data_IF_064461819846
#
_entry.id   IF_064461819846
#
_cell.length_a   1.000
_cell.length_b   1.000
_cell.length_c   1.000
_cell.angle_alpha   90.00
_cell.angle_beta   90.00
_cell.angle_gamma   90.00
#
_symmetry.space_group_name_H-M   'P 1'
#
loop_
_entity.id
_entity.type
_entity.pdbx_description
1 polymer ?
#
# COMPACT_ATOMS: atom_id res chain seq x y z
N UNK A 1 49.33 -32.00 23.31
CA UNK A 1 49.35 -31.61 22.44
C UNK A 1 47.31 -30.74 22.45
N UNK A 2 47.67 -29.49 22.70
CA UNK A 2 46.53 -28.79 22.76
C UNK A 2 46.34 -27.62 22.44
N UNK A 3 44.92 -28.34 21.19
CA UNK A 3 44.58 -27.17 20.12
C UNK A 3 44.00 -25.74 20.87
N UNK A 4 44.79 -24.70 20.85
CA UNK A 4 43.76 -23.90 20.50
C UNK A 4 43.22 -23.47 19.76
N UNK A 5 41.84 -23.59 19.65
CA UNK A 5 40.82 -22.87 18.43
C UNK A 5 40.76 -21.41 19.07
N UNK A 6 41.54 -20.38 18.62
CA UNK A 6 41.14 -18.98 18.92
C UNK A 6 39.77 -18.91 17.83
N UNK A 7 39.05 -18.52 17.93
CA UNK A 7 37.20 -18.48 17.67
C UNK A 7 37.93 -16.54 17.27
N UNK A 8 38.38 -16.53 16.49
CA UNK A 8 37.79 -14.72 15.56
C UNK A 8 36.63 -14.99 15.43
N UNK A 9 36.26 -14.28 16.51
CA UNK A 9 34.96 -13.32 16.60
C UNK A 9 34.87 -11.87 15.32
N UNK A 10 34.91 -12.40 14.22
CA UNK A 10 34.83 -11.78 12.82
C UNK A 10 33.49 -10.88 12.91
N UNK A 11 33.77 -9.82 13.57
CA UNK A 11 32.71 -8.94 13.56
C UNK A 11 32.53 -8.54 12.17
N UNK A 12 31.34 -9.49 11.43
CA UNK A 12 30.23 -9.22 10.91
C UNK A 12 29.78 -7.54 10.56
N UNK A 13 30.16 -6.57 9.47
CA UNK A 13 30.33 -5.13 10.09
C UNK A 13 28.69 -4.86 9.67
N UNK A 14 27.88 -4.50 10.86
CA UNK A 14 26.45 -4.54 11.30
C UNK A 14 26.00 -3.39 9.85
N UNK A 15 26.93 -2.86 9.08
CA UNK A 15 26.43 -2.24 8.23
C UNK A 15 26.21 -2.81 6.69
N UNK A 16 26.38 -4.01 6.58
CA UNK A 16 25.91 -4.88 5.31
C UNK A 16 24.47 -5.51 5.66
N UNK A 17 24.65 -5.73 6.78
CA UNK A 17 23.00 -6.53 7.29
C UNK A 17 22.21 -5.10 6.81
N UNK A 18 22.18 -3.88 7.32
CA UNK A 18 21.27 -3.04 7.10
C UNK A 18 20.94 -2.84 5.59
N UNK A 19 21.82 -2.95 4.90
CA UNK A 19 21.44 -2.46 3.26
C UNK A 19 20.87 -3.77 2.41
N UNK A 20 20.67 -4.72 3.25
CA UNK A 20 19.97 -6.11 2.53
C UNK A 20 18.65 -6.41 3.15
N UNK A 21 18.13 -6.17 4.46
CA UNK A 21 16.98 -5.90 5.27
C UNK A 21 15.46 -5.21 4.17
N UNK A 22 15.34 -6.14 3.66
CA UNK A 22 13.82 -5.85 3.03
C UNK A 22 13.07 -4.56 3.74
N UNK A 23 12.88 -4.87 4.92
CA UNK A 23 12.54 -3.80 5.87
C UNK A 23 13.07 -1.92 5.46
N UNK A 24 14.19 -2.42 6.23
CA UNK A 24 15.42 -1.05 5.80
C UNK A 24 14.90 -0.08 4.85
N UNK A 25 15.38 -1.42 3.53
CA UNK A 25 15.00 -0.43 2.17
C UNK A 25 13.34 -0.08 1.81
N UNK A 26 12.39 -0.71 2.31
CA UNK A 26 10.96 -0.38 2.11
C UNK A 26 11.29 1.24 3.01
N UNK A 27 11.59 1.18 4.31
CA UNK A 27 11.43 2.58 4.91
C UNK A 27 12.24 3.41 4.45
N UNK A 28 13.58 3.45 4.15
CA UNK A 28 14.20 4.26 3.50
C UNK A 28 13.60 5.02 2.30
N UNK A 29 12.92 4.10 1.34
CA UNK A 29 11.93 4.62 0.06
C UNK A 29 10.79 5.27 0.78
N UNK A 30 9.71 4.81 1.61
CA UNK A 30 8.77 5.72 2.03
C UNK A 30 9.46 6.98 2.66
N UNK A 31 11.11 7.03 3.94
CA UNK A 31 11.37 8.27 3.70
C UNK A 31 11.61 9.45 2.60
N UNK A 32 12.09 9.02 1.66
CA UNK A 32 12.44 9.34 0.21
C UNK A 32 11.21 10.00 -0.65
N UNK A 33 10.03 9.13 -0.62
CA UNK A 33 8.71 9.76 -0.94
C UNK A 33 8.30 10.47 -0.06
N UNK A 34 8.38 10.85 1.30
CA UNK A 34 7.94 11.98 1.87
C UNK A 34 8.60 13.53 1.97
N UNK A 35 10.16 13.08 1.48
CA UNK A 35 11.01 13.96 1.45
C UNK A 35 11.42 14.83 -0.20
N UNK A 36 11.23 13.86 -0.28
CA UNK A 36 11.65 14.80 -2.23
C UNK A 36 10.26 14.49 -3.19
N UNK A 37 9.99 15.62 -2.77
CA UNK A 37 8.70 15.68 -4.32
C UNK A 37 8.94 15.17 -5.67
N UNK A 38 10.09 14.94 -6.11
CA UNK A 38 10.10 14.39 -7.32
C UNK A 38 10.21 13.23 -7.46
N UNK A 39 11.26 12.93 -6.60
CA UNK A 39 10.51 11.48 -6.29
C UNK A 39 9.57 10.74 -5.82
N UNK A 40 8.95 11.21 -5.17
CA UNK A 40 6.54 11.29 -4.98
C UNK A 40 6.48 11.40 -5.93
N UNK A 41 6.52 12.05 -7.01
CA UNK A 41 6.04 12.33 -8.22
C UNK A 41 6.19 11.57 -9.08
N UNK A 42 7.39 11.13 -9.43
CA UNK A 42 8.19 9.76 -10.39
C UNK A 42 6.90 8.69 -9.49
N UNK A 43 7.42 8.24 -8.43
CA UNK A 43 6.42 6.99 -7.63
C UNK A 43 4.69 7.03 -8.26
N UNK A 44 4.37 8.73 -8.34
CA UNK A 44 3.01 8.75 -8.68
C UNK A 44 2.52 8.45 -9.90
N UNK A 45 3.79 8.67 -10.82
CA UNK A 45 3.35 8.28 -12.31
C UNK A 45 3.52 6.96 -12.40
N UNK A 46 4.21 6.22 -11.77
CA UNK A 46 4.90 4.55 -12.10
C UNK A 46 3.77 3.86 -11.32
N UNK A 47 2.93 4.95 -10.59
CA UNK A 47 2.36 3.72 -9.85
C UNK A 47 1.37 3.17 -9.95
N UNK A 48 0.68 2.26 -8.75
CA UNK A 48 -0.70 1.83 -9.33
C UNK A 48 -1.29 1.74 -8.32
N UNK A 49 -2.67 2.32 -8.56
CA UNK A 49 -3.87 2.73 -7.81
C UNK A 49 -4.66 1.44 -7.14
N UNK A 50 -5.63 1.77 -6.16
CA UNK A 50 -6.52 1.00 -5.53
C UNK A 50 -7.46 1.71 -5.37
N UNK A 51 -8.92 1.69 -5.48
CA UNK A 51 -10.01 2.82 -5.27
C UNK A 51 -10.79 1.99 -3.87
N UNK A 52 -10.80 2.88 -3.01
CA UNK A 52 -12.25 2.94 -1.67
C UNK A 52 -12.75 3.56 -1.97
N UNK A 53 -14.24 3.26 -1.27
CA UNK A 53 -14.93 3.96 -1.38
C UNK A 53 -16.13 4.17 0.60
N UNK A 54 -16.09 4.67 1.21
CA UNK A 54 -16.16 4.47 2.46
C UNK A 54 -15.55 3.05 3.01
N UNK A 55 -14.44 3.20 2.91
CA UNK A 55 -13.51 1.90 3.14
C UNK A 55 -13.86 0.70 2.57
N UNK A 56 -14.61 0.41 1.49
CA UNK A 56 -14.79 -0.77 1.11
C UNK A 56 -14.39 -0.60 -0.48
N UNK A 57 -13.36 -1.83 -0.90
CA UNK A 57 -12.59 -1.45 -2.56
C UNK A 57 -13.81 -1.68 -3.09
N UNK A 58 -13.21 -1.43 -4.50
CA UNK A 58 -13.89 -1.42 -5.89
C UNK A 58 -13.34 -2.76 -6.22
N UNK A 59 -14.15 -3.69 -6.42
CA UNK A 59 -13.91 -5.17 -7.04
C UNK A 59 -14.79 -5.43 -8.50
N UNK A 60 -14.10 -6.68 -9.30
CA UNK A 60 -14.78 -6.84 -10.48
C UNK A 60 -15.15 -8.20 -9.99
N UNK A 61 -16.12 -8.62 -10.32
CA UNK A 61 -16.89 -10.10 -10.75
C UNK A 61 -15.99 -11.02 -11.84
N UNK A 62 -15.51 -11.58 -11.30
CA UNK A 62 -15.02 -13.00 -12.24
C UNK A 62 -15.38 -14.31 -11.89
N UNK A 63 -16.54 -14.43 -12.24
CA UNK A 63 -16.97 -15.55 -11.91
C UNK A 63 -17.56 -16.14 -10.44
N UNK A 64 -16.96 -16.80 -10.34
CA UNK A 64 -16.31 -17.45 -8.26
C UNK A 64 -15.22 -16.41 -7.63
N UNK A 65 -14.70 -15.88 -8.93
CA UNK A 65 -13.65 -15.23 -7.85
C UNK A 65 -13.95 -13.19 -7.86
N UNK A 66 -13.21 -12.95 -7.04
CA UNK A 66 -13.11 -11.16 -7.12
C UNK A 66 -11.56 -10.65 -8.12
N UNK A 67 -11.44 -10.12 -8.86
CA UNK A 67 -10.61 -9.28 -9.21
C UNK A 67 -10.31 -7.74 -8.86
N UNK A 68 -9.19 -7.63 -8.32
CA UNK A 68 -8.78 -5.80 -8.17
C UNK A 68 -8.54 -5.61 -9.19
N UNK A 69 -9.03 -4.44 -9.75
CA UNK A 69 -9.19 -3.09 -10.56
C UNK A 69 -7.25 -2.21 -10.46
N UNK A 70 -6.62 -2.34 -10.90
CA UNK A 70 -5.33 -1.53 -11.03
C UNK A 70 -5.27 -0.46 -11.78
N UNK A 71 -5.21 0.84 -11.34
CA UNK A 71 -5.31 1.67 -12.09
C UNK A 71 -3.88 2.74 -11.93
N UNK A 72 -3.99 3.60 -13.37
CA UNK A 72 -2.73 4.13 -13.42
C UNK A 72 -3.53 5.56 -13.35
N UNK A 73 -1.91 6.88 -12.48
CA UNK A 73 -2.48 7.52 -12.58
C UNK A 73 -3.80 8.33 -13.80
N UNK A 74 -3.58 8.23 -14.57
CA UNK A 74 -4.37 9.26 -15.30
C UNK A 74 -5.44 8.80 -15.39
N UNK A 75 -5.70 7.13 -14.92
CA UNK A 75 -7.46 6.71 -15.53
C UNK A 75 -8.12 7.27 -13.93
N UNK A 76 -7.47 7.37 -12.99
CA UNK A 76 -7.66 7.79 -11.49
C UNK A 76 -8.21 8.99 -11.58
N UNK A 77 -7.02 9.89 -11.91
CA UNK A 77 -7.30 11.61 -12.25
C UNK A 77 -8.57 11.57 -13.25
N UNK A 78 -9.20 10.72 -14.34
CA UNK A 78 -9.95 11.10 -15.28
C UNK A 78 -11.17 10.94 -14.29
N UNK A 79 -10.83 9.68 -13.25
CA UNK A 79 -12.35 9.36 -12.67
C UNK A 79 -13.17 9.61 -11.61
N UNK A 80 -11.78 10.31 -10.85
CA UNK A 80 -12.13 11.16 -9.81
C UNK A 80 -12.64 12.80 -10.02
N UNK A 81 -12.40 13.30 -11.14
CA UNK A 81 -12.62 14.67 -11.84
C UNK A 81 -14.16 14.63 -12.52
N UNK A 82 -14.71 13.70 -12.17
CA UNK A 82 -15.81 13.63 -13.09
C UNK A 82 -16.65 12.49 -13.02
N UNK A 83 -16.64 11.51 -11.59
CA UNK A 83 -17.90 10.62 -11.85
C UNK A 83 -18.55 10.45 -9.75
N UNK A 84 -19.62 10.10 -10.07
CA UNK A 84 -20.52 9.77 -8.84
C UNK A 84 -19.90 8.45 -8.56
N UNK A 85 -20.33 8.07 -7.51
CA UNK A 85 -20.20 6.46 -7.13
C UNK A 85 -20.44 5.14 -8.04
N UNK A 86 -22.09 5.71 -8.38
CA UNK A 86 -22.80 4.52 -9.71
C UNK A 86 -22.04 4.56 -10.73
N UNK A 87 -21.44 5.75 -11.52
CA UNK A 87 -20.64 5.80 -12.64
C UNK A 87 -19.13 5.59 -12.54
N UNK A 88 -18.59 5.48 -11.52
CA UNK A 88 -17.59 4.79 -11.21
C UNK A 88 -17.41 3.37 -11.02
N UNK A 89 -18.63 2.53 -10.70
CA UNK A 89 -18.83 1.17 -11.06
C UNK A 89 -19.56 0.89 -12.14
N UNK A 90 -20.16 1.29 -12.53
CA UNK A 90 -20.30 1.30 -14.55
C UNK A 90 -18.97 1.82 -15.17
N UNK A 91 -18.10 2.07 -14.84
CA UNK A 91 -17.22 2.76 -16.14
C UNK A 91 -16.27 1.26 -15.63
N UNK A 92 -16.12 1.06 -14.40
CA UNK A 92 -15.20 0.30 -13.98
C UNK A 92 -15.64 -1.20 -14.41
N UNK A 93 -17.01 -1.55 -14.68
CA UNK A 93 -17.22 -2.68 -14.40
C UNK A 93 -17.24 -3.48 -12.89
N UNK A 94 -17.24 -2.49 -11.52
CA UNK A 94 -17.02 -3.18 -11.07
C UNK A 94 -17.85 -2.37 -10.09
N UNK A 95 -18.09 -3.49 -8.44
CA UNK A 95 -18.31 -2.74 -7.31
C UNK A 95 -17.77 -2.50 -6.28
N UNK A 96 -18.03 -1.54 -5.02
CA UNK A 96 -17.62 -1.24 -3.90
C UNK A 96 -18.47 -2.30 -3.01
N UNK A 97 -17.69 -3.03 -2.64
CA UNK A 97 -18.09 -4.87 -1.75
C UNK A 97 -16.89 -4.56 -0.42
N UNK A 98 -17.62 -4.90 0.46
CA UNK A 98 -17.43 -4.92 1.93
C UNK A 98 -16.02 -6.12 2.03
N UNK A 99 -14.89 -5.55 2.83
CA UNK A 99 -13.58 -6.52 2.30
C UNK A 99 -14.18 -7.97 3.22
N UNK A 100 -14.50 -7.97 4.16
CA UNK A 100 -14.45 -9.03 4.96
C UNK A 100 -15.86 -10.49 3.57
N UNK A 101 -16.76 -9.75 3.15
CA UNK A 101 -17.37 -10.36 2.34
C UNK A 101 -16.80 -11.35 0.88
N UNK A 102 -15.47 -10.41 0.47
CA UNK A 102 -14.74 -10.40 -1.12
C UNK A 102 -13.07 -11.68 -0.31
N UNK A 103 -13.33 -11.78 1.50
CA UNK A 103 -11.75 -12.06 1.81
C UNK A 103 -11.77 -13.38 1.02
N UNK A 104 -13.11 -14.35 0.57
CA UNK A 104 -12.46 -16.15 0.40
C UNK A 104 -12.70 -15.93 -1.14
N UNK A 105 -12.91 -14.80 -1.90
CA UNK A 105 -13.14 -14.87 -3.23
C UNK A 105 -12.10 -14.42 -4.33
N UNK A 106 -11.04 -13.40 -2.95
CA UNK A 106 -9.98 -12.96 -3.60
C UNK A 106 -8.34 -13.53 -3.56
N UNK A 107 -7.77 -13.20 -4.15
CA UNK A 107 -6.42 -13.98 -4.15
C UNK A 107 -5.51 -13.44 -2.60
N UNK A 108 -4.85 -14.23 -2.24
CA UNK A 108 -4.37 -14.60 -0.97
C UNK A 108 -3.39 -12.60 -0.88
N UNK A 109 -2.47 -12.84 -1.82
CA UNK A 109 -1.71 -11.23 -2.46
C UNK A 109 -2.85 -10.05 -2.18
N UNK A 110 -3.71 -10.03 -2.83
CA UNK A 110 -4.66 -8.63 -2.89
C UNK A 110 -5.03 -8.60 -1.93
N UNK A 111 -5.77 -9.90 -1.34
CA UNK A 111 -6.33 -9.61 0.19
C UNK A 111 -5.45 -9.16 0.92
N UNK A 112 -4.19 -9.46 1.48
CA UNK A 112 -3.41 -8.84 2.36
C UNK A 112 -3.18 -7.71 2.17
N UNK A 113 -3.05 -6.93 0.85
CA UNK A 113 -2.66 -5.70 0.67
C UNK A 113 -3.84 -4.50 0.99
N UNK A 114 -5.06 -5.20 0.57
CA UNK A 114 -6.60 -4.28 0.75
C UNK A 114 -6.53 -4.37 1.74
N UNK A 115 -6.56 -5.43 2.79
CA UNK A 115 -6.93 -5.50 4.04
C UNK A 115 -5.89 -4.02 5.19
N UNK A 116 -4.26 -4.16 4.76
CA UNK A 116 -3.62 -3.51 5.25
C UNK A 116 -4.13 -1.75 4.06
N UNK A 117 -4.43 -1.83 3.39
CA UNK A 117 -4.66 -0.53 2.73
C UNK A 117 -6.12 0.35 3.48
N UNK A 118 -7.05 -0.50 3.95
CA UNK A 118 -7.95 -0.19 4.82
C UNK A 118 -8.10 0.00 5.81
N UNK A 119 -7.00 -0.89 6.49
CA UNK A 119 -6.38 -0.63 8.17
C UNK A 119 -5.66 1.09 8.19
N UNK A 120 -4.82 1.38 6.87
CA UNK A 120 -4.32 3.01 6.95
C UNK A 120 -5.29 3.61 6.59
N UNK A 121 -6.45 3.51 5.77
CA UNK A 121 -7.33 4.55 5.82
C UNK A 121 -7.99 4.55 7.07
N UNK A 122 -8.54 3.74 7.40
CA UNK A 122 -8.99 3.58 8.86
C UNK A 122 -8.50 4.34 9.97
N UNK A 123 -7.43 4.38 10.06
CA UNK A 123 -6.12 5.09 10.97
C UNK A 123 -6.13 6.23 10.59
N UNK A 124 -6.04 6.94 8.92
CA UNK A 124 -6.22 8.20 8.82
C UNK A 124 -7.99 8.95 9.38
N UNK A 125 -8.84 7.97 8.94
CA UNK A 125 -10.35 8.54 9.11
C UNK A 125 -9.98 8.96 10.75
N UNK A 126 -9.91 7.99 11.48
CA UNK A 126 -9.86 8.09 13.08
C UNK A 126 -8.56 9.20 13.52
N UNK A 127 -7.38 9.88 12.66
CA UNK A 127 -6.34 10.47 13.04
C UNK A 127 -6.66 11.89 12.23
N UNK A 128 -7.65 12.62 12.61
CA UNK A 128 -7.63 13.57 12.07
C UNK A 128 -7.10 15.08 12.12
N UNK A 129 -6.55 14.82 13.01
CA UNK A 129 -5.54 16.23 13.84
C UNK A 129 -3.88 15.62 14.07
N UNK A 130 -3.02 16.61 14.09
CA UNK A 130 -1.63 16.19 14.35
C UNK A 130 -1.03 16.46 15.46
N UNK A 131 -0.53 15.16 15.86
CA UNK A 131 0.02 15.16 17.66
C UNK A 131 0.94 16.12 18.00
N UNK A 132 1.82 16.78 17.03
CA UNK A 132 2.35 17.76 16.95
C UNK A 132 1.74 19.20 17.33
N UNK A 133 1.09 19.81 16.32
CA UNK A 133 0.65 20.79 15.99
C UNK A 133 -1.19 20.69 16.82
N UNK A 134 -1.57 20.16 16.61
CA UNK A 134 -3.05 19.87 17.07
C UNK A 134 -4.13 20.68 15.76
N UNK A 135 -3.47 20.47 14.48
CA UNK A 135 -3.95 21.07 13.29
C UNK A 135 -4.52 19.82 12.92
N UNK A 136 -6.16 20.30 11.95
CA UNK A 136 -6.43 19.01 11.02
C UNK A 136 -5.27 18.19 10.50
N UNK A 137 -5.27 17.06 9.97
CA UNK A 137 -4.32 16.32 9.03
C UNK A 137 -4.58 16.42 7.92
#
# INVERSE_FOLDING_TARGET
MSLYCRTFFRRKSFGCYRLLSTYVTKARYLFELKEDEEACRKAQKTGVFYLFHDLDPLLQASGHRYLVPRLSRAELEGLLASLPKSEMEAELGGSFIKLRQALFQLNSVDSSLLFTAQALLRWHDGHQFCSKSGQPT
#
